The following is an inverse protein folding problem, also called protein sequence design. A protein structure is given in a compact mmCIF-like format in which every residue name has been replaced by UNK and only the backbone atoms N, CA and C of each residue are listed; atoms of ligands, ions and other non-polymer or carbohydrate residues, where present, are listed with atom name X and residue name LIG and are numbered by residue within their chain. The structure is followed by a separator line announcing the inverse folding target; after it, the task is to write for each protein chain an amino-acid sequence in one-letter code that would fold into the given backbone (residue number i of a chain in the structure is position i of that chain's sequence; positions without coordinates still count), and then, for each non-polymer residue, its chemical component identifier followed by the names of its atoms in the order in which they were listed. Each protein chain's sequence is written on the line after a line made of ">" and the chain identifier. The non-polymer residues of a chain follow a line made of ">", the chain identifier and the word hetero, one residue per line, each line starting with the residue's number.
data_IF_626546556743
#
_entry.id   IF_626546556743
#
_cell.length_a   1.000
_cell.length_b   1.000
_cell.length_c   1.000
_cell.angle_alpha   90.00
_cell.angle_beta   90.00
_cell.angle_gamma   90.00
#
_symmetry.space_group_name_H-M   'P 1'
#
loop_
_entity.id
_entity.type
_entity.pdbx_description
1 polymer ?
#
# COMPACT_ATOMS: atom_id res chain seq x y z
N UNK A 1 -67.78 -20.44 48.37
CA UNK A 1 -66.83 -19.82 47.40
C UNK A 1 -64.90 -19.35 47.84
N UNK A 2 -64.34 -20.77 48.03
CA UNK A 2 -63.18 -20.69 48.63
C UNK A 2 -62.38 -22.04 48.06
N UNK A 3 -62.83 -22.54 47.32
CA UNK A 3 -61.92 -23.93 46.52
C UNK A 3 -60.97 -23.58 45.12
N UNK A 4 -61.38 -22.08 45.11
CA UNK A 4 -60.62 -21.86 43.38
C UNK A 4 -59.62 -21.13 43.48
N UNK A 5 -58.69 -20.53 44.58
CA UNK A 5 -58.13 -19.78 44.61
C UNK A 5 -56.76 -20.79 44.47
N UNK A 6 -56.64 -21.87 45.13
CA UNK A 6 -55.97 -22.40 45.72
C UNK A 6 -55.37 -23.39 44.33
N UNK A 7 -56.36 -23.86 43.31
CA UNK A 7 -56.17 -24.38 41.66
C UNK A 7 -55.46 -23.32 41.09
N UNK A 8 -55.60 -22.35 40.96
CA UNK A 8 -55.35 -21.06 40.78
C UNK A 8 -53.58 -20.92 40.74
N UNK A 9 -53.15 -20.73 41.92
CA UNK A 9 -51.72 -20.74 42.38
C UNK A 9 -50.77 -21.75 41.98
N UNK A 10 -51.69 -23.16 41.97
CA UNK A 10 -50.92 -24.15 41.41
C UNK A 10 -50.37 -24.24 40.14
N UNK A 11 -51.48 -23.93 39.19
CA UNK A 11 -51.51 -23.90 37.76
C UNK A 11 -50.35 -22.62 37.23
N UNK A 12 -50.42 -21.50 37.77
CA UNK A 12 -49.17 -20.11 37.36
C UNK A 12 -47.96 -20.78 38.13
N UNK A 13 -47.47 -22.11 38.98
CA UNK A 13 -46.29 -21.79 39.46
C UNK A 13 -45.79 -23.44 38.79
N UNK A 14 -46.86 -24.15 38.18
CA UNK A 14 -46.24 -25.03 37.24
C UNK A 14 -45.58 -24.13 35.73
N UNK A 15 -46.40 -23.41 35.62
CA UNK A 15 -46.25 -22.56 34.24
C UNK A 15 -45.14 -21.50 34.24
N UNK A 16 -44.59 -21.38 35.46
CA UNK A 16 -43.58 -20.40 36.01
C UNK A 16 -42.34 -21.48 35.86
N UNK A 17 -42.59 -22.43 36.50
CA UNK A 17 -41.28 -23.20 36.83
C UNK A 17 -41.09 -23.95 35.00
N UNK A 18 -42.17 -24.84 34.09
CA UNK A 18 -41.63 -24.84 33.16
C UNK A 18 -41.06 -23.54 32.15
N UNK A 19 -41.32 -22.38 32.40
CA UNK A 19 -40.67 -21.41 31.80
C UNK A 19 -39.24 -21.61 32.03
N UNK A 20 -38.49 -21.74 33.70
CA UNK A 20 -37.35 -21.57 34.12
C UNK A 20 -36.75 -22.48 33.36
N UNK A 21 -37.12 -23.72 33.08
CA UNK A 21 -36.18 -24.96 32.68
C UNK A 21 -36.29 -24.96 31.35
N UNK A 22 -37.02 -24.14 30.58
CA UNK A 22 -36.73 -23.44 29.50
C UNK A 22 -35.91 -22.46 29.00
N UNK A 23 -35.76 -21.73 30.11
CA UNK A 23 -34.60 -20.74 30.16
C UNK A 23 -33.40 -21.37 30.59
N UNK A 24 -33.13 -22.03 31.42
CA UNK A 24 -31.71 -22.63 31.57
C UNK A 24 -31.99 -23.83 30.40
N UNK A 25 -32.30 -24.27 29.78
CA UNK A 25 -32.14 -25.29 28.51
C UNK A 25 -31.79 -24.59 27.90
N UNK A 26 -32.13 -23.17 27.38
CA UNK A 26 -31.66 -22.26 26.52
C UNK A 26 -30.65 -21.66 26.55
N UNK A 27 -30.14 -21.23 27.58
CA UNK A 27 -28.89 -20.68 28.49
C UNK A 27 -27.96 -22.13 28.60
N UNK A 28 -28.13 -23.59 28.68
CA UNK A 28 -27.19 -24.49 28.79
C UNK A 28 -26.60 -24.11 27.30
N UNK A 29 -27.62 -24.34 26.14
CA UNK A 29 -27.47 -24.80 24.89
C UNK A 29 -26.71 -23.33 24.20
N UNK A 30 -26.74 -22.40 24.71
CA UNK A 30 -26.09 -20.89 23.79
C UNK A 30 -25.06 -20.65 24.15
N UNK A 31 -24.82 -21.35 25.90
CA UNK A 31 -23.18 -21.57 26.16
C UNK A 31 -22.75 -22.46 26.04
N UNK A 32 -23.16 -23.59 25.36
CA UNK A 32 -22.25 -24.81 24.11
C UNK A 32 -21.87 -23.94 23.20
N UNK A 33 -22.31 -23.54 22.62
CA UNK A 33 -21.92 -22.76 21.33
C UNK A 33 -21.14 -21.84 21.23
N UNK A 34 -21.21 -20.52 22.53
CA UNK A 34 -20.21 -19.79 22.61
C UNK A 34 -19.10 -20.25 23.13
N UNK A 35 -18.43 -21.47 24.08
CA UNK A 35 -17.75 -22.34 24.02
C UNK A 35 -17.16 -22.87 23.35
N UNK A 36 -17.81 -23.63 22.12
CA UNK A 36 -17.20 -24.28 20.93
C UNK A 36 -16.97 -22.70 20.09
N UNK A 37 -17.20 -21.80 20.13
CA UNK A 37 -16.87 -20.86 19.36
C UNK A 37 -15.47 -19.94 19.85
N UNK A 38 -15.66 -19.84 21.03
CA UNK A 38 -14.53 -19.58 21.77
C UNK A 38 -13.23 -20.82 21.65
N UNK A 39 -13.75 -22.24 21.16
CA UNK A 39 -12.38 -23.48 20.88
C UNK A 39 -12.29 -23.33 19.47
N UNK A 40 -12.90 -22.80 18.94
CA UNK A 40 -12.56 -22.42 17.17
C UNK A 40 -11.43 -21.56 17.14
N UNK A 41 -11.76 -19.98 17.79
CA UNK A 41 -11.07 -18.99 17.60
C UNK A 41 -9.80 -19.41 18.03
N UNK A 42 -9.35 -20.19 19.77
CA UNK A 42 -8.39 -20.80 19.48
C UNK A 42 -7.32 -21.38 18.81
N UNK A 43 -8.23 -22.41 18.31
CA UNK A 43 -6.87 -23.79 17.28
C UNK A 43 -7.20 -22.61 16.11
N UNK A 44 -7.22 -21.39 15.62
CA UNK A 44 -7.00 -21.20 14.78
C UNK A 44 -5.50 -20.03 14.67
N UNK A 45 -5.04 -20.26 15.93
CA UNK A 45 -3.33 -19.79 16.13
C UNK A 45 -2.54 -20.86 15.77
N UNK A 46 -2.46 -20.93 14.31
CA UNK A 46 -1.48 -21.26 13.31
C UNK A 46 -0.30 -20.47 13.64
N UNK A 47 0.83 -21.04 14.68
CA UNK A 47 2.17 -20.50 14.27
C UNK A 47 2.57 -20.21 13.64
N UNK A 48 2.19 -18.66 13.27
CA UNK A 48 3.31 -17.61 13.30
C UNK A 48 4.01 -17.13 14.39
N UNK A 49 4.93 -17.29 14.26
CA UNK A 49 5.70 -16.87 14.77
C UNK A 49 5.48 -15.41 14.37
N UNK A 50 4.81 -14.66 15.34
CA UNK A 50 5.02 -13.07 15.08
C UNK A 50 6.79 -12.86 15.47
N UNK A 51 7.16 -12.62 13.94
CA UNK A 51 8.13 -11.86 13.97
C UNK A 51 7.79 -10.31 15.01
N UNK A 52 8.11 -10.02 16.23
CA UNK A 52 7.87 -9.13 16.80
C UNK A 52 9.05 -8.61 16.07
N UNK A 53 8.55 -7.81 15.02
CA UNK A 53 9.42 -6.60 14.88
C UNK A 53 8.56 -5.58 15.93
N UNK A 54 9.41 -5.04 16.76
CA UNK A 54 9.69 -4.28 17.30
C UNK A 54 9.04 -2.89 16.61
N UNK A 55 8.15 -2.37 16.07
CA UNK A 55 7.86 -1.12 15.53
C UNK A 55 8.19 -0.07 16.43
N UNK A 56 8.95 0.59 16.31
CA UNK A 56 9.46 1.36 17.37
C UNK A 56 8.42 2.55 16.62
N UNK A 57 7.43 3.18 17.68
CA UNK A 57 6.22 3.89 17.05
C UNK A 57 6.97 5.07 16.15
N UNK A 58 6.30 4.73 14.42
CA UNK A 58 6.86 5.95 14.27
C UNK A 58 6.18 7.55 15.10
N UNK A 59 7.02 8.47 15.29
CA UNK A 59 6.95 9.76 16.16
C UNK A 59 5.43 10.14 15.97
N UNK A 60 4.48 9.19 17.05
CA UNK A 60 3.18 9.09 16.93
C UNK A 60 2.30 10.70 17.06
N UNK A 61 2.17 11.10 15.75
CA UNK A 61 1.47 12.70 15.73
C UNK A 61 2.65 13.75 14.96
N UNK A 62 3.69 13.44 14.56
CA UNK A 62 4.47 14.03 13.94
C UNK A 62 3.91 14.20 12.64
N UNK A 63 4.02 15.79 12.10
CA UNK A 63 3.84 15.55 10.75
C UNK A 63 5.19 15.00 9.71
N UNK A 64 4.43 14.20 8.47
CA UNK A 64 5.84 13.78 7.50
C UNK A 64 5.55 14.93 6.36
N UNK A 65 6.71 15.13 5.69
CA UNK A 65 7.26 16.00 4.41
C UNK A 65 7.30 15.10 3.35
N UNK A 66 6.41 15.55 1.82
CA UNK A 66 7.05 14.87 0.99
C UNK A 66 8.34 15.72 0.52
N UNK A 67 8.97 15.68 0.18
CA UNK A 67 10.41 15.71 -0.07
C UNK A 67 11.14 15.66 -1.54
N UNK A 68 10.47 17.22 -1.94
CA UNK A 68 10.97 16.73 -3.51
C UNK A 68 12.46 16.58 -3.82
N UNK A 69 12.66 15.85 -4.90
CA UNK A 69 14.24 15.86 -5.29
C UNK A 69 14.18 16.03 -6.98
N UNK A 70 14.03 17.35 -7.13
CA UNK A 70 13.76 17.80 -8.92
C UNK A 70 14.87 17.63 -9.84
N UNK A 71 15.50 15.62 -9.63
CA UNK A 71 16.80 15.72 -10.61
C UNK A 71 17.83 16.88 -10.69
N UNK A 72 17.75 17.36 -9.73
CA UNK A 72 18.96 18.13 -9.04
C UNK A 72 20.19 18.08 -8.87
N UNK A 73 21.78 18.30 -8.85
CA UNK A 73 22.57 17.84 -8.32
C UNK A 73 22.29 17.87 -6.56
N UNK A 74 22.57 16.88 -6.12
CA UNK A 74 22.23 16.27 -4.32
C UNK A 74 23.80 16.05 -3.85
N UNK A 75 23.85 17.06 -2.77
CA UNK A 75 24.92 17.05 -2.17
C UNK A 75 24.87 16.35 -0.59
N UNK A 76 25.72 15.30 0.15
CA UNK A 76 25.29 14.67 1.02
C UNK A 76 24.99 15.95 2.40
N UNK A 77 25.77 16.86 1.90
CA UNK A 77 25.53 17.72 3.39
C UNK A 77 24.45 18.55 3.05
N UNK A 78 23.82 18.52 1.90
CA UNK A 78 22.78 19.47 1.67
C UNK A 78 21.05 18.20 2.35
N UNK A 79 21.52 16.94 2.00
CA UNK A 79 20.62 15.83 2.73
C UNK A 79 20.90 16.32 4.39
N UNK A 80 22.09 15.66 4.62
CA UNK A 80 22.10 16.24 6.40
C UNK A 80 21.46 17.05 6.71
N UNK A 81 22.19 18.69 6.03
CA UNK A 81 21.48 19.48 6.39
C UNK A 81 19.45 19.77 6.60
N UNK A 82 19.31 19.27 5.68
CA UNK A 82 17.66 19.27 5.56
C UNK A 82 16.88 18.76 6.79
N UNK A 83 17.46 17.44 6.79
CA UNK A 83 16.93 15.86 8.17
C UNK A 83 17.12 16.79 9.03
N UNK A 84 18.41 17.37 9.59
CA UNK A 84 18.39 18.26 10.75
C UNK A 84 17.43 19.49 11.15
N UNK A 85 17.45 20.38 10.17
CA UNK A 85 16.44 20.92 9.75
C UNK A 85 14.98 20.41 10.24
N UNK A 86 14.59 19.49 9.53
CA UNK A 86 12.98 19.26 9.98
C UNK A 86 13.22 18.05 11.48
N UNK A 87 14.12 17.55 11.59
CA UNK A 87 14.03 17.54 13.37
C UNK A 87 13.97 18.08 14.30
N UNK A 88 14.72 19.43 13.66
CA UNK A 88 14.57 20.22 14.88
C UNK A 88 13.23 21.17 14.85
N UNK A 89 12.28 21.45 13.75
CA UNK A 89 11.49 21.75 13.67
C UNK A 89 10.06 20.96 13.71
N UNK A 90 10.15 19.85 14.50
CA UNK A 90 9.38 18.99 14.90
C UNK A 90 8.63 18.05 14.41
N UNK A 91 9.57 17.41 12.83
CA UNK A 91 8.32 16.67 11.86
C UNK A 91 9.21 15.50 12.48
N UNK A 92 8.23 14.15 11.92
CA UNK A 92 8.71 13.04 12.66
C UNK A 92 9.44 11.99 10.73
N UNK A 93 9.14 12.57 9.76
CA UNK A 93 10.12 12.17 8.28
C UNK A 93 9.91 12.46 7.18
N UNK A 94 10.23 12.23 6.06
CA UNK A 94 10.13 12.55 4.96
C UNK A 94 9.47 11.14 4.14
N UNK A 95 9.10 12.00 3.04
CA UNK A 95 8.85 11.09 2.01
C UNK A 95 9.82 11.56 1.01
N UNK A 96 11.14 10.76 0.22
CA UNK A 96 11.64 10.95 -1.36
C UNK A 96 10.60 11.19 -2.32
N UNK A 97 10.41 12.02 -2.80
CA UNK A 97 10.00 12.29 -4.21
C UNK A 97 10.82 12.52 -5.23
N UNK A 98 11.34 11.29 -5.97
CA UNK A 98 12.21 11.59 -7.42
C UNK A 98 11.47 11.86 -8.38
N UNK A 99 11.89 13.60 -8.69
CA UNK A 99 10.76 13.88 -9.63
C UNK A 99 12.37 14.35 -10.88
N UNK A 100 11.74 13.58 -12.00
CA UNK A 100 12.97 14.04 -12.90
C UNK A 100 13.03 15.38 -13.45
N UNK A 101 14.34 16.17 -14.17
CA UNK A 101 14.41 17.08 -14.29
C UNK A 101 13.40 17.42 -15.18
N UNK A 102 13.00 19.15 -14.98
CA UNK A 102 11.76 19.63 -15.36
C UNK A 102 11.94 20.36 -16.64
N UNK A 103 11.40 20.32 -18.34
CA UNK A 103 11.45 20.58 -19.46
C UNK A 103 12.45 21.69 -19.71
N UNK A 104 14.12 22.19 -20.04
CA UNK A 104 14.73 22.80 -20.13
C UNK A 104 15.96 23.05 -19.61
N UNK A 105 16.39 21.97 -18.73
CA UNK A 105 16.96 22.17 -17.59
C UNK A 105 18.33 21.01 -17.78
N UNK A 106 19.02 21.31 -19.30
CA UNK A 106 20.05 20.27 -19.50
C UNK A 106 21.23 20.55 -18.42
N UNK A 107 21.61 21.55 -18.44
CA UNK A 107 22.59 22.02 -16.98
C UNK A 107 23.08 21.69 -15.94
N UNK A 108 21.85 21.07 -15.45
CA UNK A 108 22.07 20.63 -13.99
C UNK A 108 22.74 19.28 -14.38
N UNK A 109 23.31 18.85 -13.78
CA UNK A 109 24.03 17.23 -13.27
C UNK A 109 23.23 16.64 -12.06
N UNK A 110 22.69 15.85 -12.41
CA UNK A 110 22.10 15.02 -11.80
C UNK A 110 22.24 13.45 -11.69
N UNK A 111 22.14 12.92 -10.66
CA UNK A 111 21.88 11.11 -10.38
C UNK A 111 21.29 10.59 -11.71
N UNK A 112 21.73 9.51 -12.62
CA UNK A 112 20.85 9.04 -13.28
C UNK A 112 19.90 8.12 -12.12
N UNK A 113 18.06 8.32 -12.22
CA UNK A 113 17.45 6.86 -12.07
C UNK A 113 17.44 5.84 -11.95
N UNK A 114 17.44 5.64 -10.61
CA UNK A 114 17.94 3.74 -10.34
C UNK A 114 19.56 3.82 -10.58
N UNK A 115 20.21 4.38 -10.79
CA UNK A 115 21.81 4.21 -10.80
C UNK A 115 22.62 3.83 -9.24
N UNK A 116 23.25 3.51 -9.55
CA UNK A 116 24.52 3.48 -8.51
C UNK A 116 24.24 4.80 -7.36
N UNK A 117 24.81 5.76 -8.01
CA UNK A 117 24.89 7.12 -7.59
C UNK A 117 23.54 7.10 -7.26
N UNK A 118 22.39 7.38 -7.66
CA UNK A 118 20.90 7.50 -7.16
C UNK A 118 20.94 7.06 -5.79
N UNK A 119 21.27 5.17 -6.05
CA UNK A 119 21.22 4.59 -4.73
C UNK A 119 22.09 5.49 -3.42
N UNK A 120 23.46 5.57 -3.73
CA UNK A 120 23.56 5.96 -3.04
C UNK A 120 23.28 6.68 -2.17
N UNK A 121 22.86 8.18 -3.19
CA UNK A 121 22.22 9.34 -2.17
C UNK A 121 20.87 8.85 -1.77
N UNK A 122 20.05 7.79 -1.88
CA UNK A 122 18.68 7.49 -1.49
C UNK A 122 19.04 6.83 0.02
N UNK A 123 20.25 5.86 0.05
CA UNK A 123 20.50 4.86 0.92
C UNK A 123 21.27 5.95 1.83
N UNK A 124 21.78 7.37 1.65
CA UNK A 124 22.45 8.22 2.24
C UNK A 124 21.55 8.98 3.40
N UNK A 125 20.21 9.53 2.84
CA UNK A 125 19.57 10.12 3.41
C UNK A 125 18.73 8.56 4.16
N UNK A 126 18.39 7.83 3.81
CA UNK A 126 17.67 6.96 4.53
C UNK A 126 18.56 6.36 5.70
N UNK A 127 19.87 6.42 6.11
CA UNK A 127 20.48 6.13 6.94
C UNK A 127 20.85 7.21 8.13
N UNK A 128 20.64 8.65 7.38
CA UNK A 128 21.08 9.53 8.44
C UNK A 128 19.72 10.21 8.70
N UNK A 129 18.45 9.93 7.76
CA UNK A 129 16.93 10.06 8.67
C UNK A 129 16.70 8.93 10.37
N UNK A 130 17.52 7.58 10.03
CA UNK A 130 17.35 6.65 10.82
C UNK A 130 18.24 7.30 12.37
N UNK A 131 19.82 7.98 11.74
CA UNK A 131 20.46 8.15 12.87
C UNK A 131 19.68 9.22 13.63
N UNK A 132 18.87 10.28 13.35
CA UNK A 132 18.21 11.51 13.99
C UNK A 132 16.84 11.14 14.56
N UNK A 133 16.59 10.06 14.13
CA UNK A 133 15.19 9.03 14.62
C UNK A 133 13.89 9.43 13.99
N UNK A 134 13.95 9.97 12.51
CA UNK A 134 13.08 10.09 11.46
C UNK A 134 12.83 9.28 10.50
N UNK A 135 11.44 9.26 10.69
CA UNK A 135 11.08 8.25 9.38
C UNK A 135 11.90 8.77 7.51
N UNK A 136 11.61 7.45 7.12
CA UNK A 136 12.25 7.90 5.37
C UNK A 136 11.35 7.34 4.38
N UNK A 137 10.56 7.55 4.14
CA UNK A 137 9.54 6.89 3.37
C UNK A 137 9.98 7.18 1.74
N UNK A 138 9.93 6.64 0.58
CA UNK A 138 9.81 6.34 -0.62
C UNK A 138 8.47 6.58 -1.74
N UNK A 139 8.49 7.33 -2.35
CA UNK A 139 7.48 7.46 -3.89
C UNK A 139 8.32 5.96 -4.36
N UNK A 140 7.19 5.18 -5.03
CA UNK A 140 7.90 3.78 -5.73
C UNK A 140 7.61 4.31 -7.65
N UNK A 141 8.59 5.46 -7.67
CA UNK A 141 8.30 5.92 -8.89
C UNK A 141 9.01 7.29 -9.39
N UNK A 142 9.03 7.98 -10.52
CA UNK A 142 9.38 9.06 -10.56
C UNK A 142 8.75 10.04 -11.49
N UNK A 143 7.53 9.63 -11.93
CA UNK A 143 6.65 10.32 -13.08
C UNK A 143 5.49 10.29 -12.39
N UNK A 144 4.20 11.27 -13.12
CA UNK A 144 3.02 10.66 -12.69
C UNK A 144 2.60 11.10 -14.29
N UNK A 145 1.78 9.69 -14.48
CA UNK A 145 0.75 8.93 -13.82
C UNK A 145 2.56 8.40 -14.09
N UNK A 146 2.30 7.06 -12.86
CA UNK A 146 3.60 6.53 -12.46
C UNK A 146 4.17 5.51 -13.95
N UNK A 147 5.32 5.98 -14.35
CA UNK A 147 5.31 5.02 -15.35
C UNK A 147 7.42 4.76 -14.89
N UNK A 148 7.95 4.54 -16.30
CA UNK A 148 9.33 4.36 -16.17
C UNK A 148 10.22 4.80 -17.66
N UNK A 149 11.00 5.48 -17.53
CA UNK A 149 11.92 6.12 -18.54
C UNK A 149 12.32 4.72 -19.94
N UNK A 150 12.90 4.08 -19.07
CA UNK A 150 13.47 2.35 -20.40
C UNK A 150 12.64 1.18 -19.84
N UNK A 151 10.97 1.64 -20.04
CA UNK A 151 10.45 0.62 -20.34
C UNK A 151 9.84 -0.22 -21.39
N UNK A 152 10.04 -1.25 -21.71
CA UNK A 152 9.35 -1.53 -22.93
C UNK A 152 8.01 -1.87 -23.09
N UNK A 153 8.02 -1.58 -24.47
CA UNK A 153 6.91 -1.16 -25.37
C UNK A 153 5.53 -2.47 -24.65
N UNK A 154 6.27 -3.51 -24.76
CA UNK A 154 4.72 -4.56 -24.09
C UNK A 154 4.02 -4.37 -22.76
N UNK A 155 4.84 -3.15 -21.92
CA UNK A 155 4.68 -3.30 -21.02
C UNK A 155 4.09 -1.83 -20.40
N UNK A 156 3.92 -1.25 -21.35
CA UNK A 156 3.35 0.34 -21.19
C UNK A 156 1.60 0.24 -21.21
N UNK A 157 0.91 1.13 -20.98
CA UNK A 157 -0.25 0.77 -20.69
C UNK A 157 -0.66 1.60 -21.86
N UNK A 158 -1.92 0.78 -22.21
CA UNK A 158 -2.56 1.01 -23.66
C UNK A 158 -3.60 1.38 -23.91
N UNK A 159 -4.29 1.87 -24.81
CA UNK A 159 -6.05 2.26 -24.99
C UNK A 159 -6.37 1.45 -25.91
N UNK A 160 -8.05 1.68 -26.07
CA UNK A 160 -8.53 1.03 -27.21
C UNK A 160 -9.37 1.98 -27.63
N UNK A 161 -9.69 2.12 -29.18
CA UNK A 161 -10.70 2.84 -29.60
C UNK A 161 -11.54 1.91 -30.52
N UNK A 162 -13.00 2.36 -30.32
CA UNK A 162 -14.03 1.97 -30.93
C UNK A 162 -13.98 2.39 -32.57
N UNK A 163 -13.20 2.05 -33.06
CA UNK A 163 -13.36 2.17 -34.36
C UNK A 163 -12.65 0.73 -35.22
N UNK A 164 -13.69 -0.18 -36.05
CA UNK A 164 -13.79 -1.17 -36.87
C UNK A 164 -11.88 -2.12 -36.59
N UNK A 165 -11.24 -1.89 -35.26
CA UNK A 165 -10.04 -2.36 -35.46
C UNK A 165 -9.44 -1.54 -33.92
N UNK A 166 -8.93 -2.21 -33.27
CA UNK A 166 -8.49 -2.31 -32.01
C UNK A 166 -7.30 -1.70 -32.02
N UNK A 167 -6.86 0.04 -31.80
CA UNK A 167 -5.73 0.58 -32.27
C UNK A 167 -4.68 0.22 -30.57
N UNK A 168 -3.86 -0.55 -30.49
CA UNK A 168 -3.03 -0.61 -29.67
C UNK A 168 -1.99 0.37 -29.50
N UNK A 169 -2.77 1.97 -28.99
CA UNK A 169 -1.68 3.07 -28.52
C UNK A 169 -1.23 3.04 -27.18
N UNK A 170 0.06 2.92 -26.98
CA UNK A 170 0.95 3.51 -25.61
C UNK A 170 0.96 4.89 -25.70
N UNK A 171 0.35 5.12 -24.24
CA UNK A 171 0.72 6.22 -23.40
C UNK A 171 1.78 6.04 -23.30
N UNK A 172 2.31 7.60 -23.74
CA UNK A 172 3.86 7.91 -23.35
C UNK A 172 3.83 9.10 -22.83
N UNK A 173 4.82 9.70 -21.71
CA UNK A 173 5.22 11.08 -21.10
C UNK A 173 5.84 11.45 -21.96
N UNK A 174 5.14 12.85 -22.45
CA UNK A 174 5.75 13.65 -23.44
C UNK A 174 7.57 14.49 -22.47
N UNK A 175 8.29 13.53 -22.42
CA UNK A 175 9.64 13.74 -21.99
C UNK A 175 10.32 13.51 -22.78
N UNK A 176 11.88 14.17 -23.13
CA UNK A 176 12.72 13.67 -24.15
C UNK A 176 13.69 12.40 -24.72
N UNK A 177 13.02 11.93 -23.35
CA UNK A 177 13.50 10.22 -23.18
C UNK A 177 11.48 9.81 -23.33
N UNK A 178 11.21 9.24 -24.10
CA UNK A 178 9.94 8.26 -24.04
C UNK A 178 9.94 7.34 -23.04
N UNK A 179 9.12 8.56 -21.71
CA UNK A 179 8.52 7.40 -20.38
C UNK A 179 7.45 6.94 -21.32
N UNK A 180 7.17 5.53 -20.45
CA UNK A 180 6.02 4.79 -20.59
C UNK A 180 5.12 4.64 -19.08
N UNK A 181 3.80 5.05 -19.31
CA UNK A 181 3.19 4.79 -18.12
C UNK A 181 2.95 2.70 -18.12
N UNK A 182 3.38 2.92 -17.00
CA UNK A 182 3.27 1.44 -16.57
C UNK A 182 1.56 0.72 -16.51
N UNK A 183 1.55 -0.23 -17.48
CA UNK A 183 0.41 -1.52 -17.57
C UNK A 183 -0.22 -1.72 -16.20
N UNK A 184 -0.69 -0.92 -15.56
CA UNK A 184 -1.30 -1.61 -14.50
C UNK A 184 -2.14 -2.94 -14.59
N UNK A 185 -2.80 -3.23 -15.82
CA UNK A 185 -3.60 -4.14 -15.81
C UNK A 185 -2.62 -5.46 -16.10
N UNK A 186 -1.79 -5.63 -15.95
CA UNK A 186 -0.30 -6.41 -16.33
C UNK A 186 0.55 -7.12 -15.49
N UNK A 187 0.41 -8.08 -14.46
CA UNK A 187 1.03 -8.16 -13.68
C UNK A 187 2.75 -8.84 -13.98
N UNK A 188 3.14 -8.84 -14.97
CA UNK A 188 4.61 -8.86 -15.76
C UNK A 188 4.68 -7.47 -15.78
N UNK A 189 4.17 -6.41 -16.32
CA UNK A 189 5.09 -5.23 -16.41
C UNK A 189 5.04 -4.53 -14.72
N UNK A 190 3.73 -5.07 -13.95
CA UNK A 190 4.10 -4.50 -12.64
C UNK A 190 5.60 -5.54 -12.03
N UNK A 191 5.74 -6.54 -12.15
CA UNK A 191 6.58 -7.37 -11.54
C UNK A 191 7.75 -7.01 -12.69
N UNK A 192 8.46 -6.28 -13.19
CA UNK A 192 9.41 -6.06 -14.40
C UNK A 192 9.59 -4.54 -13.24
N UNK A 193 8.81 -3.96 -13.39
CA UNK A 193 9.06 -2.10 -12.94
C UNK A 193 9.52 -2.75 -11.17
N UNK A 194 8.86 -3.51 -10.14
CA UNK A 194 9.38 -3.44 -8.73
C UNK A 194 10.33 -3.89 -9.07
N UNK A 195 10.95 -5.23 -9.57
CA UNK A 195 12.61 -5.77 -9.82
C UNK A 195 13.41 -4.66 -9.44
N UNK A 196 13.28 -3.40 -10.39
CA UNK A 196 13.70 -2.14 -11.10
C UNK A 196 14.33 -1.65 -9.58
N UNK A 197 13.13 -1.37 -8.91
CA UNK A 197 12.22 -0.22 -7.90
C UNK A 197 13.74 -0.89 -6.77
N UNK A 198 13.51 -2.07 -6.17
CA UNK A 198 13.94 -3.48 -5.52
C UNK A 198 15.19 -3.04 -5.80
N UNK A 199 15.59 -3.55 -6.44
CA UNK A 199 17.19 -3.16 -6.85
C UNK A 199 17.51 -2.40 -6.52
N UNK A 200 17.04 -0.84 -6.97
CA UNK A 200 17.82 0.94 -6.38
C UNK A 200 17.66 0.87 -5.26
N UNK A 201 16.81 0.75 -4.59
CA UNK A 201 16.41 1.04 -2.84
C UNK A 201 16.75 -0.29 -2.00
N UNK A 202 17.56 -1.57 -2.51
CA UNK A 202 18.11 -2.51 -1.48
C UNK A 202 18.68 -2.24 -0.01
N UNK A 203 19.35 -1.06 -0.83
CA UNK A 203 20.61 -0.30 0.40
C UNK A 203 19.55 0.27 1.29
N UNK A 204 18.84 1.21 1.11
CA UNK A 204 17.77 1.88 1.16
C UNK A 204 16.59 1.19 2.14
N UNK A 205 16.35 -0.36 1.97
CA UNK A 205 15.38 -0.62 2.88
C UNK A 205 15.85 -1.17 4.24
N UNK A 206 17.31 -0.53 4.63
CA UNK A 206 17.72 -1.77 5.38
C UNK A 206 17.68 -0.60 6.75
N UNK A 207 17.65 -0.83 7.68
CA UNK A 207 17.14 0.30 8.94
C UNK A 207 15.77 0.17 9.49
N UNK A 208 15.34 1.18 10.20
CA UNK A 208 14.18 1.06 10.21
C UNK A 208 13.03 1.21 9.15
N UNK A 209 11.38 0.30 9.33
CA UNK A 209 10.70 0.83 8.02
C UNK A 209 10.79 1.53 7.44
N UNK A 210 10.28 1.33 6.17
CA UNK A 210 9.47 2.73 5.37
C UNK A 210 8.64 2.50 4.93
N UNK A 211 7.61 3.39 4.55
CA UNK A 211 6.13 3.41 3.77
C UNK A 211 6.91 3.72 2.43
N UNK A 212 6.05 2.84 1.20
CA UNK A 212 5.87 3.15 0.13
C UNK A 212 4.81 3.84 -0.84
N UNK A 213 5.08 5.01 -1.25
CA UNK A 213 3.88 5.28 -1.79
C UNK A 213 4.12 5.51 -3.16
N UNK A 214 2.78 4.85 -3.47
CA UNK A 214 2.35 4.67 -4.73
C UNK A 214 1.55 5.54 -5.27
N UNK A 215 1.85 6.61 -6.48
CA UNK A 215 0.91 7.69 -6.36
C UNK A 215 -0.37 7.74 -7.45
N UNK A 216 -1.36 7.99 -7.64
CA UNK A 216 -2.41 7.88 -8.55
C UNK A 216 -2.37 7.83 -9.71
N UNK A 217 -3.06 7.21 -10.79
CA UNK A 217 -2.94 6.08 -11.88
C UNK A 217 -3.81 7.49 -12.67
N UNK A 218 -3.37 8.58 -12.97
CA UNK A 218 -3.64 9.73 -13.86
C UNK A 218 -3.49 9.73 -15.44
N UNK A 219 -4.34 8.14 -16.01
CA UNK A 219 -3.73 7.81 -17.11
C UNK A 219 -5.32 8.50 -18.11
N UNK A 220 -5.36 9.69 -18.80
CA UNK A 220 -5.94 10.23 -19.14
C UNK A 220 -6.44 9.23 -21.21
N UNK A 221 -7.43 8.34 -20.62
CA UNK A 221 -7.41 6.76 -21.29
C UNK A 221 -9.16 6.73 -20.90
N UNK A 222 -10.42 6.88 -21.93
CA UNK A 222 -11.39 6.38 -21.80
C UNK A 222 -11.54 4.82 -21.77
N UNK A 223 -10.64 4.58 -22.41
CA UNK A 223 -10.69 2.56 -22.23
C UNK A 223 -9.45 1.72 -22.92
N UNK A 224 -8.97 1.65 -21.43
CA UNK A 224 -7.95 1.12 -20.88
C UNK A 224 -7.92 -0.50 -21.86
N UNK A 225 -6.85 -0.97 -22.34
CA UNK A 225 -6.80 -2.61 -22.82
C UNK A 225 -5.30 -3.07 -22.55
N UNK A 226 -5.58 -4.69 -21.89
CA UNK A 226 -4.12 -5.33 -21.78
C UNK A 226 -4.27 -6.18 -22.59
N UNK A 227 -3.32 -7.30 -23.32
CA UNK A 227 -3.58 -8.22 -23.73
C UNK A 227 -4.21 -9.67 -23.10
N UNK A 228 -4.59 -10.27 -23.84
CA UNK A 228 -5.37 -11.51 -23.11
C UNK A 228 -7.24 -11.02 -22.19
N UNK A 229 -7.33 -9.24 -22.62
CA UNK A 229 -8.43 -9.11 -21.46
C UNK A 229 -9.64 -9.41 -22.68
N UNK A 230 -10.13 -9.31 -23.86
CA UNK A 230 -10.89 -9.87 -24.71
C UNK A 230 -11.65 -11.63 -24.34
N UNK A 231 -10.39 -12.30 -24.08
CA UNK A 231 -10.17 -13.34 -23.91
C UNK A 231 -11.21 -13.91 -22.77
N UNK A 232 -10.48 -13.08 -21.62
CA UNK A 232 -10.81 -13.14 -20.04
C UNK A 232 -12.52 -12.73 -19.80
N UNK A 233 -12.35 -12.01 -20.64
CA UNK A 233 -14.02 -10.81 -20.61
C UNK A 233 -15.17 -12.28 -21.37
N UNK A 234 -14.71 -12.99 -22.18
CA UNK A 234 -15.42 -13.59 -22.95
C UNK A 234 -15.47 -14.47 -22.64
N UNK A 235 -14.52 -15.68 -21.35
CA UNK A 235 -14.74 -16.74 -20.66
C UNK A 235 -15.25 -16.64 -19.65
N UNK A 236 -15.78 -15.24 -19.19
CA UNK A 236 -16.39 -14.60 -17.89
C UNK A 236 -17.54 -13.90 -18.26
N UNK A 237 -18.08 -13.75 -19.16
CA UNK A 237 -19.47 -13.56 -19.20
C UNK A 237 -20.30 -13.88 -20.21
N UNK A 238 -19.45 -14.78 -21.42
CA UNK A 238 -20.03 -15.19 -22.57
C UNK A 238 -19.81 -14.37 -23.89
#
# INVERSE_FOLDING_TARGET
>A
MVKNLDNINVEAFEILRSFNDKIEEYMKKNLFILVALFGFIVSCTSNQQAVQTTMEPYAEGKPYTRWWWFASEIQNEDIKYQLEWLKENGFGGVEIAWVYPMRGDSTVKHPKWLSEEWAASVSYAKRTADSLGLGCDFTYGTLWPFNAFDLPDKYGTRSFYQKESPEDRTLTWDHPRKARIINHLDKEAFAYYAKQMDEGLKDAYKGSKSGIFVDSWEVETRHLWTEGYGEKFKERFG
#
